data_IF_305170196297
#
_entry.id   IF_305170196297
#
_cell.length_a   1.000
_cell.length_b   1.000
_cell.length_c   1.000
_cell.angle_alpha   90.00
_cell.angle_beta   90.00
_cell.angle_gamma   90.00
#
_symmetry.space_group_name_H-M   'P 1'
#
loop_
_entity.id
_entity.type
_entity.pdbx_description
1 polymer ?
#
# COMPACT_ATOMS: atom_id res chain seq x y z
N UNK A 1 -38.84 -20.32 9.96
CA UNK A 1 -37.54 -20.96 9.88
C UNK A 1 -36.32 -21.59 8.96
N UNK A 2 -35.71 -20.31 8.81
CA UNK A 2 -34.80 -20.37 7.69
C UNK A 2 -33.51 -21.67 8.27
N UNK A 3 -33.77 -22.89 7.46
CA UNK A 3 -32.70 -23.48 7.92
C UNK A 3 -30.81 -22.85 7.63
N UNK A 4 -30.21 -22.97 8.96
CA UNK A 4 -28.88 -22.24 8.58
C UNK A 4 -28.03 -23.45 7.98
N UNK A 5 -28.26 -24.11 7.01
CA UNK A 5 -27.46 -25.01 6.04
C UNK A 5 -26.90 -24.56 5.48
N UNK A 6 -26.66 -23.10 5.16
CA UNK A 6 -25.72 -22.28 3.95
C UNK A 6 -24.30 -22.64 4.76
N UNK A 7 -23.75 -22.17 6.03
CA UNK A 7 -22.39 -22.61 5.64
C UNK A 7 -21.65 -24.30 5.89
N UNK A 8 -22.68 -25.20 5.89
CA UNK A 8 -22.99 -26.46 5.74
C UNK A 8 -22.86 -26.92 4.06
N UNK A 9 -23.96 -25.78 3.00
CA UNK A 9 -23.14 -26.00 1.87
C UNK A 9 -21.89 -25.66 1.34
N UNK A 10 -21.27 -24.20 1.98
CA UNK A 10 -20.38 -23.68 1.33
C UNK A 10 -19.16 -24.99 1.68
N UNK A 11 -19.21 -25.35 2.95
CA UNK A 11 -18.18 -26.23 3.24
C UNK A 11 -18.08 -27.80 2.58
N UNK A 12 -19.37 -28.01 1.96
CA UNK A 12 -19.60 -29.24 1.20
C UNK A 12 -18.76 -29.03 -0.29
N UNK A 13 -18.78 -27.94 -0.47
CA UNK A 13 -17.87 -27.80 -1.55
C UNK A 13 -16.30 -27.70 -2.05
N UNK A 14 -15.65 -28.99 -3.03
CA UNK A 14 -14.12 -28.96 -3.22
C UNK A 14 -13.59 -27.44 -2.47
N UNK A 15 -12.27 -28.26 -2.37
CA UNK A 15 -11.18 -26.95 -1.79
C UNK A 15 -10.60 -25.82 -2.84
N UNK A 16 -10.82 -26.54 -4.06
CA UNK A 16 -10.21 -25.57 -5.27
C UNK A 16 -11.22 -24.46 -5.90
N UNK A 17 -12.86 -25.03 -5.74
CA UNK A 17 -13.76 -24.19 -5.89
C UNK A 17 -14.38 -22.91 -4.79
N UNK A 18 -13.83 -23.63 -3.42
CA UNK A 18 -13.89 -22.63 -2.45
C UNK A 18 -12.68 -21.04 -2.83
N UNK A 19 -11.50 -21.81 -3.23
CA UNK A 19 -10.19 -21.10 -3.10
C UNK A 19 -10.57 -20.35 -4.52
N UNK A 20 -11.35 -20.77 -5.70
CA UNK A 20 -11.86 -20.01 -6.91
C UNK A 20 -13.08 -18.75 -5.99
N UNK A 21 -13.59 -19.35 -5.47
CA UNK A 21 -14.63 -18.15 -5.01
C UNK A 21 -14.01 -17.34 -4.41
N UNK A 22 -12.61 -17.35 -3.23
CA UNK A 22 -12.31 -16.71 -2.62
C UNK A 22 -11.13 -16.10 -3.03
N UNK A 23 -11.05 -15.89 -4.63
CA UNK A 23 -10.21 -15.34 -5.87
C UNK A 23 -10.86 -14.14 -6.06
N UNK A 24 -12.05 -14.69 -6.79
CA UNK A 24 -13.44 -13.77 -7.22
C UNK A 24 -14.09 -12.97 -6.34
N UNK A 25 -14.22 -13.54 -5.22
CA UNK A 25 -14.32 -12.27 -4.25
C UNK A 25 -13.69 -10.97 -3.50
N UNK A 26 -11.75 -11.51 -3.55
CA UNK A 26 -10.98 -10.97 -3.49
C UNK A 26 -11.05 -9.87 -4.41
N UNK A 27 -11.14 -10.37 -5.82
CA UNK A 27 -10.86 -9.67 -7.28
C UNK A 27 -12.15 -8.79 -7.92
N UNK A 28 -13.31 -9.12 -6.78
CA UNK A 28 -14.90 -8.14 -7.28
C UNK A 28 -14.28 -6.94 -6.31
N UNK A 29 -13.56 -6.68 -5.35
CA UNK A 29 -13.15 -5.25 -4.09
C UNK A 29 -12.75 -4.62 -5.79
N UNK A 30 -11.28 -5.19 -6.55
CA UNK A 30 -10.60 -4.47 -7.45
C UNK A 30 -11.70 -3.74 -8.69
N UNK A 31 -12.65 -4.49 -8.60
CA UNK A 31 -13.07 -3.86 -9.77
C UNK A 31 -13.75 -2.73 -10.17
N UNK A 32 -14.23 -2.65 -8.89
CA UNK A 32 -14.95 -0.97 -9.10
C UNK A 32 -13.88 0.35 -8.96
N UNK A 33 -13.07 0.00 -9.59
CA UNK A 33 -12.05 0.90 -9.64
C UNK A 33 -11.18 1.36 -8.23
N UNK A 34 -11.83 0.92 -6.88
CA UNK A 34 -11.57 1.74 -5.56
C UNK A 34 -10.54 1.51 -4.63
N UNK A 35 -10.99 -0.97 -4.99
CA UNK A 35 -10.35 -1.30 -4.34
C UNK A 35 -8.79 -1.56 -5.07
N UNK A 36 -7.74 -0.52 -4.88
CA UNK A 36 -6.68 -1.23 -5.20
C UNK A 36 -5.40 -2.02 -3.83
N UNK A 37 -5.19 -3.22 -4.06
CA UNK A 37 -4.27 -4.09 -3.05
C UNK A 37 -2.87 -2.90 -2.27
N UNK A 38 -2.34 -2.50 -3.17
CA UNK A 38 -1.45 -1.60 -2.86
C UNK A 38 -1.88 -0.47 -1.64
N UNK A 39 -2.80 -0.10 -1.85
CA UNK A 39 -3.69 0.76 -0.50
C UNK A 39 -3.73 -0.23 0.66
N UNK A 40 -3.95 -1.44 0.28
CA UNK A 40 -4.35 -1.97 1.64
C UNK A 40 -3.53 -1.81 3.39
N UNK A 41 -2.28 -1.98 2.75
CA UNK A 41 -1.32 -1.25 4.02
C UNK A 41 -1.51 -0.04 4.25
N UNK A 42 -1.45 1.06 3.48
CA UNK A 42 -1.96 2.75 3.71
C UNK A 42 -3.11 3.02 4.58
N UNK A 43 -3.98 2.13 4.31
CA UNK A 43 -5.26 1.85 5.34
C UNK A 43 -4.63 1.32 6.57
N UNK A 44 -4.41 0.29 6.36
CA UNK A 44 -3.55 0.03 7.81
C UNK A 44 -3.18 1.39 8.67
N UNK A 45 -2.16 1.58 8.17
CA UNK A 45 -1.47 2.92 8.99
C UNK A 45 -2.20 3.45 8.91
N UNK A 46 -3.06 4.92 8.74
CA UNK A 46 -3.98 5.31 8.86
C UNK A 46 -4.89 5.19 9.73
N UNK A 47 -5.43 4.01 9.81
CA UNK A 47 -5.88 3.55 11.06
C UNK A 47 -5.35 3.57 12.41
N UNK A 48 -4.31 2.90 12.55
CA UNK A 48 -2.91 2.66 13.70
C UNK A 48 -3.20 4.61 13.97
N UNK A 49 -2.54 4.89 13.09
CA UNK A 49 -2.06 6.78 13.22
C UNK A 49 -4.19 7.10 14.08
N UNK A 50 -4.94 7.26 13.52
CA UNK A 50 -6.32 7.76 13.43
C UNK A 50 -6.31 7.07 14.91
N UNK A 51 -6.60 6.05 15.15
CA UNK A 51 -6.83 5.26 16.32
C UNK A 51 -6.03 6.03 17.62
N UNK A 52 -4.72 6.40 17.27
CA UNK A 52 -3.52 7.22 18.18
C UNK A 52 -3.81 8.88 18.35
N UNK A 53 -4.29 9.13 17.33
CA UNK A 53 -4.87 10.75 17.46
C UNK A 53 -6.23 10.71 18.18
N UNK A 54 -7.09 9.53 18.20
CA UNK A 54 -8.46 9.26 18.85
C UNK A 54 -8.08 9.63 20.66
N UNK A 55 -7.19 8.43 20.50
CA UNK A 55 -6.49 8.07 21.85
C UNK A 55 -5.78 9.23 22.91
N UNK A 56 -5.57 10.40 22.52
CA UNK A 56 -4.59 11.37 22.67
C UNK A 56 -5.66 12.48 22.81
N UNK A 57 -6.59 12.62 21.85
CA UNK A 57 -7.66 13.63 21.84
C UNK A 57 -8.58 13.20 23.13
N UNK A 58 -9.21 11.98 22.99
CA UNK A 58 -10.02 11.68 24.46
C UNK A 58 -9.41 11.78 25.81
N UNK A 59 -7.84 11.43 25.85
CA UNK A 59 -7.26 11.67 27.03
C UNK A 59 -7.61 13.58 27.79
N UNK A 60 -7.69 14.11 26.41
CA UNK A 60 -7.39 15.60 26.83
C UNK A 60 -8.98 16.16 26.64
N UNK A 61 -9.96 15.38 26.28
CA UNK A 61 -11.50 15.28 26.24
C UNK A 61 -12.25 14.49 26.79
N UNK A 62 -11.84 13.72 28.05
CA UNK A 62 -12.81 12.69 28.51
C UNK A 62 -14.27 12.77 28.57
N UNK A 63 -14.67 13.69 28.27
CA UNK A 63 -16.33 14.11 28.18
C UNK A 63 -16.77 14.52 26.94
N UNK A 64 -15.88 14.55 25.85
CA UNK A 64 -15.64 15.34 24.60
C UNK A 64 -16.68 14.01 23.47
N UNK A 65 -17.35 14.48 22.56
CA UNK A 65 -17.77 13.74 21.35
C UNK A 65 -16.31 12.69 20.77
N UNK A 66 -16.31 11.99 20.36
CA UNK A 66 -15.46 11.44 19.72
C UNK A 66 -15.23 11.66 18.46
N UNK A 67 -14.28 11.92 18.00
CA UNK A 67 -13.62 12.90 16.43
C UNK A 67 -14.60 11.73 15.68
N UNK A 68 -14.44 12.24 14.23
CA UNK A 68 -14.82 11.65 13.35
C UNK A 68 -13.76 11.54 12.47
N UNK A 69 -13.51 10.72 12.30
CA UNK A 69 -11.87 10.39 11.26
C UNK A 69 -12.68 10.15 9.76
N UNK A 70 -11.87 11.27 9.08
CA UNK A 70 -12.05 10.72 8.07
C UNK A 70 -10.53 10.59 6.71
N UNK A 71 -10.56 8.83 6.55
CA UNK A 71 -9.70 8.10 5.97
C UNK A 71 -9.56 8.96 4.45
N UNK A 72 -8.09 9.08 4.08
CA UNK A 72 -7.83 9.59 2.74
C UNK A 72 -8.42 8.48 1.40
N UNK A 73 -8.83 7.08 1.51
CA UNK A 73 -9.71 6.38 1.17
C UNK A 73 -11.12 6.13 1.61
N UNK A 74 -11.65 7.44 2.24
CA UNK A 74 -13.14 7.01 2.67
C UNK A 74 -14.16 7.09 1.70
N UNK A 75 -14.14 6.93 0.18
CA UNK A 75 -14.66 6.91 -0.57
C UNK A 75 -15.04 5.16 -1.26
N UNK A 76 -14.53 4.37 -0.09
CA UNK A 76 -13.95 3.23 -1.05
C UNK A 76 -15.19 1.73 0.09
N UNK A 77 -14.66 2.06 1.41
CA UNK A 77 -15.39 1.19 2.46
C UNK A 77 -16.09 1.13 3.04
N UNK A 78 -17.51 2.14 2.69
CA UNK A 78 -18.43 2.67 3.26
C UNK A 78 -19.67 1.85 3.01
N UNK A 79 -19.20 0.51 2.61
CA UNK A 79 -20.23 -0.51 1.69
C UNK A 79 -20.58 -1.52 2.86
N UNK A 80 -19.57 -1.80 3.95
CA UNK A 80 -20.20 -2.68 4.64
C UNK A 80 -20.05 -2.66 6.36
N UNK A 81 -19.45 -1.50 6.63
CA UNK A 81 -19.67 -1.20 8.10
C UNK A 81 -20.47 0.01 8.63
N UNK A 82 -21.86 -0.25 7.99
CA UNK A 82 -23.20 0.17 8.30
C UNK A 82 -24.12 -0.85 9.44
N UNK A 83 -23.62 -1.12 10.74
CA UNK A 83 -24.44 -1.58 11.81
C UNK A 83 -25.12 -0.42 12.21
N UNK A 84 -26.00 -0.63 11.53
CA UNK A 84 -27.36 0.80 12.01
C UNK A 84 -28.59 1.02 11.65
N UNK A 85 -29.34 -0.31 11.49
CA UNK A 85 -31.01 -0.44 11.60
C UNK A 85 -31.83 0.39 10.72
N UNK A 86 -32.12 0.16 9.80
CA UNK A 86 -33.39 0.88 9.41
C UNK A 86 -34.10 0.07 8.55
N UNK A 87 -35.49 -0.79 9.66
CA UNK A 87 -36.39 -1.71 9.01
C UNK A 87 -37.47 -0.84 8.20
N UNK A 88 -36.90 -0.98 6.29
CA UNK A 88 -37.60 -0.76 5.58
C UNK A 88 -38.28 -1.76 4.55
N UNK A 89 -39.09 -2.51 4.77
CA UNK A 89 -39.92 -3.61 4.41
C UNK A 89 -41.18 -2.84 3.02
N UNK A 90 -40.01 -3.05 2.15
CA UNK A 90 -40.83 -3.52 0.87
C UNK A 90 -40.30 -3.80 -0.12
N UNK A 91 -41.10 -5.16 -0.39
CA UNK A 91 -41.67 -6.32 -1.18
C UNK A 91 -41.68 -5.89 -2.62
N UNK A 92 -40.85 -6.27 -3.58
CA UNK A 92 -42.00 -6.45 -4.97
C UNK A 92 -40.82 -7.93 -6.05
N UNK A 93 -41.70 -8.30 -6.05
CA UNK A 93 -40.92 -9.66 -7.11
C UNK A 93 -41.27 -8.83 -8.40
N UNK A 94 -40.47 -8.90 -9.27
CA UNK A 94 -40.51 -8.64 -10.43
C UNK A 94 -40.03 -10.16 -11.48
N UNK A 95 -40.21 -11.01 -12.22
CA UNK A 95 -39.99 -12.07 -12.98
C UNK A 95 -39.85 -11.44 -14.58
N UNK A 96 -38.81 -10.95 -15.13
CA UNK A 96 -39.04 -11.49 -17.43
C UNK A 96 -37.73 -12.10 -17.37
N UNK A 97 -38.09 -13.18 -17.60
CA UNK A 97 -37.41 -14.20 -18.38
C UNK A 97 -37.04 -13.39 -20.10
N UNK A 98 -36.05 -13.45 -20.39
CA UNK A 98 -36.40 -13.43 -22.34
C UNK A 98 -34.80 -14.17 -22.33
N UNK A 99 -35.12 -15.33 -22.95
CA UNK A 99 -33.34 -15.69 -24.37
C UNK A 99 -33.92 -15.02 -25.34
N UNK A 100 -32.49 -15.45 -26.09
CA UNK A 100 -32.46 -15.08 -27.65
C UNK A 100 -30.98 -15.68 -28.13
N UNK A 101 -31.12 -16.42 -28.82
CA UNK A 101 -29.68 -17.44 -29.39
C UNK A 101 -29.53 -16.32 -30.50
N UNK A 102 -28.14 -16.96 -31.09
CA UNK A 102 -27.81 -16.52 -32.13
C UNK A 102 -27.22 -15.17 -32.80
N UNK A 103 -26.29 -15.00 -34.02
CA UNK A 103 -25.03 -15.90 -33.97
C UNK A 103 -23.61 -15.39 -34.85
N UNK A 104 -22.88 -16.15 -35.10
CA UNK A 104 -21.84 -16.10 -36.39
C UNK A 104 -20.73 -14.44 -36.46
N UNK A 105 -19.40 -14.92 -36.83
CA UNK A 105 -18.61 -15.80 -37.02
C UNK A 105 -17.35 -15.01 -37.48
N UNK A 106 -16.31 -15.17 -37.50
CA UNK A 106 -14.77 -14.94 -38.12
C UNK A 106 -13.71 -13.86 -37.72
N UNK A 107 -12.57 -13.56 -38.32
CA UNK A 107 -11.51 -13.73 -38.21
C UNK A 107 -10.45 -13.07 -37.74
N UNK A 108 -8.89 -13.58 -37.78
CA UNK A 108 -7.35 -12.44 -38.10
C UNK A 108 -7.56 -11.68 -36.82
N UNK A 109 -6.25 -12.46 -36.12
CA UNK A 109 -5.07 -12.39 -36.62
C UNK A 109 -4.26 -11.35 -35.64
N UNK A 110 -3.17 -12.00 -35.03
CA UNK A 110 -1.95 -11.40 -34.80
C UNK A 110 -1.97 -9.40 -34.49
N UNK A 111 -1.53 -9.31 -32.87
CA UNK A 111 -0.15 -8.37 -32.69
C UNK A 111 -0.16 -8.87 -30.53
N UNK A 112 0.64 -9.64 -30.42
CA UNK A 112 1.36 -9.47 -29.30
C UNK A 112 2.28 -8.32 -28.96
N UNK A 113 0.97 -6.93 -28.46
CA UNK A 113 1.87 -6.64 -27.57
C UNK A 113 1.10 -6.01 -26.41
N UNK A 114 1.41 -6.89 -25.36
CA UNK A 114 1.00 -6.90 -23.91
C UNK A 114 1.77 -5.35 -23.38
N UNK A 115 0.86 -4.21 -23.74
CA UNK A 115 1.08 -3.18 -23.39
C UNK A 115 0.24 -3.25 -21.45
N UNK A 116 1.39 -3.42 -20.64
CA UNK A 116 1.31 -2.80 -19.46
C UNK A 116 0.93 -1.41 -18.97
N UNK A 117 -0.19 -1.23 -19.49
CA UNK A 117 -0.82 -0.06 -19.01
C UNK A 117 -0.92 0.46 -17.41
N UNK A 118 0.55 0.72 -17.20
CA UNK A 118 0.66 1.26 -15.86
C UNK A 118 -0.08 2.34 -15.76
N UNK A 119 -0.93 2.58 -15.71
CA UNK A 119 -2.09 3.94 -15.35
C UNK A 119 -1.46 4.39 -13.49
N UNK A 120 -0.10 5.03 -14.13
CA UNK A 120 0.38 5.82 -13.36
C UNK A 120 -0.32 7.79 -13.67
N UNK A 121 -0.85 7.25 -13.21
CA UNK A 121 -1.93 8.81 -12.56
C UNK A 121 -0.96 9.66 -12.21
N UNK A 122 -1.05 10.78 -13.00
CA UNK A 122 0.07 11.95 -13.02
C UNK A 122 0.11 12.39 -11.68
N UNK A 123 1.28 13.09 -10.94
CA UNK A 123 1.58 13.41 -9.87
C UNK A 123 1.85 14.86 -10.33
N UNK A 124 0.60 15.86 -10.16
CA UNK A 124 0.70 17.17 -10.62
C UNK A 124 1.14 17.47 -9.04
N UNK A 125 2.54 18.09 -9.23
CA UNK A 125 3.06 19.34 -8.33
C UNK A 125 2.33 20.00 -7.54
N UNK A 126 2.80 19.57 -6.05
CA UNK A 126 2.35 20.38 -5.47
C UNK A 126 3.60 20.52 -4.83
N UNK A 127 3.67 22.20 -4.72
CA UNK A 127 5.02 23.35 -4.40
C UNK A 127 4.19 23.78 -2.83
N UNK A 128 4.53 23.12 -1.91
CA UNK A 128 4.40 23.60 -0.26
C UNK A 128 5.14 24.84 -0.26
N UNK A 129 4.53 25.65 -0.54
CA UNK A 129 5.43 26.85 -0.58
C UNK A 129 5.02 27.61 1.12
N UNK A 130 5.98 27.25 1.74
CA UNK A 130 6.12 27.31 3.25
C UNK A 130 5.60 29.06 3.93
N UNK A 131 4.58 28.88 4.58
CA UNK A 131 4.44 29.78 5.64
C UNK A 131 4.68 30.30 6.74
N UNK A 132 5.04 31.12 7.12
CA UNK A 132 5.49 31.36 8.53
C UNK A 132 4.78 31.88 9.47
N UNK A 133 4.36 31.08 10.18
CA UNK A 133 3.27 31.49 11.08
C UNK A 133 4.36 32.39 12.08
N UNK A 134 3.99 33.89 11.80
CA UNK A 134 4.44 35.23 12.99
C UNK A 134 3.35 34.84 14.25
N UNK A 135 3.28 34.79 15.62
CA UNK A 135 2.20 34.85 16.27
C UNK A 135 1.85 36.10 16.83
N UNK A 136 0.70 36.11 16.02
CA UNK A 136 -0.19 37.98 16.66
C UNK A 136 -1.37 37.22 17.60
N UNK A 137 -1.16 37.85 19.02
CA UNK A 137 -2.36 37.33 19.60
C UNK A 137 -3.21 38.71 19.56
N UNK A 138 -4.51 37.72 19.51
CA UNK A 138 -5.58 38.72 18.56
C UNK A 138 -6.61 38.48 19.96
N UNK A 139 -6.77 39.79 20.64
CA UNK A 139 -7.11 39.93 21.82
C UNK A 139 -9.16 40.39 21.53
N UNK A 140 -10.17 39.10 22.05
CA UNK A 140 -11.01 39.25 21.72
C UNK A 140 -11.89 39.69 23.19
N UNK A 141 -12.90 40.93 22.54
CA UNK A 141 -13.65 41.82 23.52
C UNK A 141 -15.13 40.97 24.00
N UNK A 142 -15.10 41.12 25.11
CA UNK A 142 -16.17 40.46 25.94
C UNK A 142 -17.55 41.43 25.46
N UNK A 143 -18.37 40.86 24.29
CA UNK A 143 -20.00 40.82 24.54
C UNK A 143 -20.99 39.76 24.52
N UNK A 144 -21.67 40.46 25.91
CA UNK A 144 -22.67 39.42 26.68
C UNK A 144 -23.92 40.32 25.65
N UNK A 145 -24.60 39.36 24.99
CA UNK A 145 -26.10 39.85 25.05
C UNK A 145 -26.79 38.78 24.53
N UNK A 146 -27.69 37.98 25.16
CA UNK A 146 -28.91 37.55 25.23
C UNK A 146 -29.92 37.24 23.76
N UNK A 147 -30.17 36.52 22.73
CA UNK A 147 -31.41 36.14 21.95
C UNK A 147 -31.51 35.17 21.88
N UNK A 148 -32.62 34.51 22.54
CA UNK A 148 -33.25 33.12 22.48
C UNK A 148 -33.42 32.40 20.92
N UNK A 149 -32.36 31.66 20.42
CA UNK A 149 -32.52 30.73 19.18
C UNK A 149 -32.67 29.42 20.00
N UNK A 150 -33.86 28.55 19.75
CA UNK A 150 -34.22 27.13 20.23
C UNK A 150 -32.73 26.59 19.49
N UNK A 151 -32.22 25.56 21.18
CA UNK A 151 -30.71 24.76 21.21
C UNK A 151 -31.05 23.78 20.26
N UNK A 152 -30.75 23.53 18.99
CA UNK A 152 -30.53 22.07 18.88
C UNK A 152 -29.04 22.31 18.13
N UNK A 153 -28.36 21.89 19.86
CA UNK A 153 -26.92 21.88 19.89
C UNK A 153 -26.86 20.16 19.48
N UNK A 154 -26.79 20.94 18.13
CA UNK A 154 -26.09 19.18 17.32
C UNK A 154 -24.38 19.09 18.07
N UNK A 155 -24.42 17.92 18.80
CA UNK A 155 -23.04 17.83 19.20
C UNK A 155 -21.89 17.63 18.05
N UNK A 156 -21.66 18.61 17.69
CA UNK A 156 -20.42 19.37 16.93
C UNK A 156 -19.71 18.26 17.24
N UNK A 157 -18.97 17.18 16.13
CA UNK A 157 -17.78 16.02 16.66
C UNK A 157 -16.62 16.98 15.62
N UNK A 158 -15.39 16.80 16.03
CA UNK A 158 -14.68 17.25 15.67
C UNK A 158 -13.46 16.34 14.67
N UNK A 159 -13.42 17.06 13.64
CA UNK A 159 -13.14 15.75 12.44
C UNK A 159 -12.03 15.63 11.97
N UNK A 160 -10.80 14.85 12.18
CA UNK A 160 -9.76 14.53 12.52
C UNK A 160 -9.27 13.46 11.11
N UNK A 161 -8.15 13.90 10.10
CA UNK A 161 -7.59 12.90 9.42
C UNK A 161 -6.17 12.43 9.79
N UNK A 162 -5.91 11.26 8.92
CA UNK A 162 -4.77 10.29 9.08
C UNK A 162 -3.66 11.98 8.40
N UNK A 163 -2.00 10.99 8.96
CA UNK A 163 -0.85 12.19 8.70
C UNK A 163 -0.97 11.50 6.84
N UNK A 164 -1.02 12.74 6.17
CA UNK A 164 -0.71 12.69 5.09
C UNK A 164 0.85 12.43 4.38
N UNK A 165 1.98 11.60 5.22
CA UNK A 165 2.81 11.35 5.47
C UNK A 165 2.54 10.16 4.61
N UNK A 166 1.33 9.25 5.10
CA UNK A 166 1.34 7.48 4.95
C UNK A 166 0.80 7.63 3.15
N UNK A 167 0.29 8.40 3.10
CA UNK A 167 0.18 8.79 1.33
C UNK A 167 1.47 7.85 0.79
N UNK A 168 2.58 8.28 1.27
CA UNK A 168 3.61 7.64 0.41
C UNK A 168 4.51 6.20 0.83
N UNK A 169 3.29 5.51 1.20
CA UNK A 169 3.48 4.29 1.76
C UNK A 169 3.50 3.47 0.46
N UNK A 170 2.61 3.49 -0.48
CA UNK A 170 2.24 2.67 -1.33
C UNK A 170 3.22 2.82 -2.51
N UNK A 171 3.97 3.58 -2.26
CA UNK A 171 4.91 4.01 -3.54
C UNK A 171 6.31 2.69 -3.27
N UNK A 172 6.31 2.27 -2.07
CA UNK A 172 7.59 1.29 -1.49
C UNK A 172 7.26 0.20 -0.63
N UNK A 173 6.13 0.14 -0.38
CA UNK A 173 5.32 -1.07 0.06
C UNK A 173 3.78 -1.47 -0.22
N UNK A 174 3.52 -2.57 -0.89
CA UNK A 174 2.12 -2.97 -1.00
C UNK A 174 1.84 -4.42 -0.68
N UNK A 175 1.29 -4.69 -0.54
CA UNK A 175 0.14 -6.32 -1.20
C UNK A 175 -0.45 -6.35 -2.57
N UNK A 176 -0.27 -7.71 -2.83
CA UNK A 176 -0.78 -7.87 -4.05
C UNK A 176 -2.45 -8.33 -4.27
N UNK A 177 -2.76 -8.82 -2.99
CA UNK A 177 -4.55 -9.52 -2.86
C UNK A 177 -4.64 -8.97 -2.09
N UNK A 178 -5.88 -8.63 -1.93
CA UNK A 178 -7.16 -8.54 -1.35
C UNK A 178 -7.04 -9.36 -0.19
N UNK A 179 -7.63 -9.33 0.81
CA UNK A 179 -8.50 -10.47 2.02
C UNK A 179 -9.85 -11.00 1.17
N UNK A 180 -10.36 -12.24 1.94
CA UNK A 180 -11.68 -12.14 1.47
C UNK A 180 -12.48 -11.32 2.13
N UNK A 181 -13.50 -10.57 1.89
CA UNK A 181 -14.78 -9.95 2.57
C UNK A 181 -14.74 -10.09 4.03
N UNK A 182 -14.83 -9.64 4.91
CA UNK A 182 -15.00 -9.89 6.50
C UNK A 182 -16.50 -10.45 6.64
N UNK A 183 -17.40 -10.70 5.80
CA UNK A 183 -18.97 -11.11 6.20
C UNK A 183 -18.73 -12.14 5.61
N UNK A 184 -17.81 -12.75 4.72
CA UNK A 184 -17.71 -14.37 4.86
C UNK A 184 -16.73 -15.33 5.69
N UNK A 185 -15.93 -14.43 6.04
CA UNK A 185 -15.18 -14.43 7.54
C UNK A 185 -15.72 -14.75 8.83
N UNK A 186 -16.46 -14.21 9.00
CA UNK A 186 -17.99 -14.62 10.32
C UNK A 186 -18.64 -15.52 10.14
N UNK A 187 -19.11 -16.13 8.84
CA UNK A 187 -19.85 -16.97 9.07
C UNK A 187 -19.64 -18.15 9.76
N UNK A 188 -18.12 -18.69 9.45
CA UNK A 188 -17.90 -20.16 10.52
C UNK A 188 -16.25 -19.84 10.70
N UNK A 189 -15.79 -20.26 11.99
CA UNK A 189 -14.29 -20.49 12.12
C UNK A 189 -13.56 -21.06 11.42
N UNK A 190 -13.96 -22.51 10.81
CA UNK A 190 -13.34 -22.82 9.80
C UNK A 190 -12.99 -22.43 8.73
N UNK A 191 -13.89 -21.78 7.86
CA UNK A 191 -13.65 -20.74 6.76
C UNK A 191 -13.21 -19.50 6.94
N UNK A 192 -12.80 -19.19 7.96
CA UNK A 192 -12.41 -18.02 8.90
C UNK A 192 -10.71 -18.20 8.27
N UNK A 193 -10.28 -19.52 8.88
CA UNK A 193 -9.02 -20.05 9.16
C UNK A 193 -8.27 -20.31 7.43
N UNK A 194 -9.68 -21.32 6.94
CA UNK A 194 -9.46 -21.75 5.08
C UNK A 194 -8.90 -19.98 4.81
N UNK A 195 -9.85 -19.38 4.54
CA UNK A 195 -9.80 -18.25 4.11
C UNK A 195 -8.40 -16.98 4.00
N UNK A 196 -8.15 -16.74 5.21
CA UNK A 196 -6.76 -16.69 6.04
C UNK A 196 -5.70 -17.29 5.20
N UNK A 197 -5.87 -18.46 5.24
CA UNK A 197 -4.37 -19.66 4.94
C UNK A 197 -4.63 -19.38 3.49
N UNK A 198 -5.61 -19.21 2.68
CA UNK A 198 -5.69 -19.09 1.17
C UNK A 198 -5.14 -17.53 0.76
N UNK A 199 -5.49 -16.28 1.41
CA UNK A 199 -5.00 -15.19 1.16
C UNK A 199 -3.56 -15.09 1.63
N UNK A 200 -2.75 -15.63 2.57
CA UNK A 200 -1.45 -15.73 2.83
C UNK A 200 -0.94 -16.24 1.91
N UNK A 201 -1.10 -17.60 1.16
CA UNK A 201 -0.75 -18.24 0.13
C UNK A 201 -0.38 -17.65 -0.93
N UNK A 202 -1.52 -16.96 -1.25
CA UNK A 202 -1.30 -16.08 -2.62
C UNK A 202 -1.01 -14.78 -2.52
N UNK A 203 -1.26 -13.59 -1.56
CA UNK A 203 -0.56 -12.64 -1.17
C UNK A 203 0.68 -12.65 -1.33
N UNK A 204 1.91 -11.96 -2.13
CA UNK A 204 2.98 -11.16 -1.74
C UNK A 204 3.24 -9.96 -1.59
N UNK A 205 3.75 -9.81 -0.32
CA UNK A 205 4.57 -8.37 -0.15
C UNK A 205 5.61 -8.04 -0.93
N UNK A 206 4.81 -7.07 -1.56
CA UNK A 206 6.57 -6.10 -2.66
C UNK A 206 6.99 -5.11 -1.69
N UNK A 207 7.88 -5.03 -1.86
CA UNK A 207 8.94 -3.77 -1.03
C UNK A 207 9.81 -3.02 -1.98
N UNK A 208 9.63 -2.01 -2.80
CA UNK A 208 10.76 -1.53 -3.08
C UNK A 208 11.60 -0.73 -2.58
N UNK A 209 12.86 -1.73 -2.47
CA UNK A 209 14.00 -1.01 -1.71
C UNK A 209 14.50 0.40 -1.92
N UNK A 210 14.43 1.03 -3.42
CA UNK A 210 15.26 1.95 -4.25
C UNK A 210 14.24 3.16 -3.98
N UNK A 211 12.72 3.46 -4.07
CA UNK A 211 11.98 4.22 -3.76
C UNK A 211 12.35 5.37 -2.72
N UNK A 212 11.66 6.40 -3.39
CA UNK A 212 11.62 7.58 -2.58
C UNK A 212 13.25 7.41 -1.73
N UNK A 213 14.35 7.42 -2.00
CA UNK A 213 15.33 7.07 -1.05
C UNK A 213 15.68 7.69 -0.48
N UNK A 214 15.48 9.37 -0.49
CA UNK A 214 15.43 10.08 0.24
C UNK A 214 14.86 10.17 1.43
N UNK A 215 13.96 9.78 1.42
CA UNK A 215 13.19 9.63 3.13
C UNK A 215 13.22 8.17 3.24
N UNK A 216 14.43 7.88 3.88
CA UNK A 216 14.54 6.90 4.90
C UNK A 216 14.41 7.21 5.76
N UNK A 217 13.96 7.88 6.44
CA UNK A 217 13.69 7.79 8.14
C UNK A 217 12.06 7.19 7.75
N UNK A 218 11.19 7.82 6.90
CA UNK A 218 10.20 7.67 6.99
C UNK A 218 9.80 5.75 6.22
N UNK A 219 10.76 5.75 5.28
CA UNK A 219 11.03 4.08 4.96
C UNK A 219 11.57 3.08 6.00
N UNK A 220 12.29 3.83 7.52
CA UNK A 220 12.65 2.28 8.19
C UNK A 220 11.10 2.43 9.52
N UNK A 221 10.66 3.82 9.52
CA UNK A 221 9.28 4.09 10.56
C UNK A 221 7.97 3.14 9.91
N UNK A 222 8.06 3.33 8.47
CA UNK A 222 7.34 2.53 8.19
C UNK A 222 6.86 1.16 8.31
N UNK A 223 8.47 0.79 7.49
CA UNK A 223 8.88 -0.77 7.78
C UNK A 223 8.38 -1.33 9.15
N UNK A 224 9.10 -0.56 10.32
CA UNK A 224 8.98 -0.83 11.65
C UNK A 224 7.92 -1.06 12.47
N UNK A 225 6.90 0.14 12.27
CA UNK A 225 5.51 -0.28 12.42
C UNK A 225 4.87 -1.49 12.16
N UNK A 226 4.78 -2.14 10.58
CA UNK A 226 4.64 -2.77 10.36
C UNK A 226 4.98 -4.03 10.83
N UNK A 227 6.13 -4.42 10.99
CA UNK A 227 6.77 -5.54 11.30
C UNK A 227 6.44 -5.46 13.29
N UNK A 228 6.74 -4.45 14.06
CA UNK A 228 6.16 -4.47 15.62
C UNK A 228 4.98 -4.77 15.76
N UNK A 229 3.48 -4.29 14.76
CA UNK A 229 2.33 -4.09 15.19
C UNK A 229 1.75 -5.67 16.08
N UNK A 230 1.22 -5.65 16.88
CA UNK A 230 0.46 -7.10 17.65
C UNK A 230 -0.33 -7.33 16.45
N UNK A 231 -1.22 -7.20 15.58
CA UNK A 231 -1.55 -7.51 14.34
C UNK A 231 -1.18 -7.59 13.31
N UNK A 232 0.47 -7.56 13.04
CA UNK A 232 1.45 -7.61 11.54
C UNK A 232 0.77 -8.48 10.45
N UNK A 233 0.70 -7.81 9.43
CA UNK A 233 0.58 -8.66 8.23
C UNK A 233 2.06 -9.48 7.91
N UNK A 234 2.94 -8.77 8.65
CA UNK A 234 4.11 -9.74 8.97
C UNK A 234 4.22 -11.06 9.16
N UNK A 235 3.27 -11.57 10.38
CA UNK A 235 3.42 -12.68 10.81
C UNK A 235 2.56 -13.55 10.04
N UNK A 236 2.17 -13.77 8.96
CA UNK A 236 1.70 -14.57 8.26
C UNK A 236 2.04 -14.42 6.67
N UNK A 237 2.81 -13.47 6.03
CA UNK A 237 3.30 -13.18 4.74
C UNK A 237 4.62 -14.75 4.73
N UNK A 238 4.05 -15.49 3.50
CA UNK A 238 4.65 -16.04 2.85
C UNK A 238 5.13 -15.81 1.39
N UNK A 239 5.05 -15.23 1.05
CA UNK A 239 6.19 -14.43 -0.25
C UNK A 239 6.55 -13.24 -0.31
N UNK A 240 7.73 -12.39 -0.43
CA UNK A 240 8.04 -11.17 -0.93
C UNK A 240 8.83 -11.23 -1.64
N UNK A 241 8.24 -9.89 -2.34
CA UNK A 241 8.93 -9.87 -3.78
C UNK A 241 9.91 -7.96 -3.16
N UNK A 242 11.35 -8.09 -3.49
CA UNK A 242 12.36 -6.74 -3.68
C UNK A 242 12.44 -6.88 -4.41
N UNK A 243 12.57 -5.03 -4.81
CA UNK A 243 12.89 -4.59 -6.17
C UNK A 243 13.93 -3.73 -5.70
N UNK A 244 14.92 -3.73 -6.46
CA UNK A 244 15.98 -2.70 -6.44
C UNK A 244 16.17 -2.55 -7.56
N UNK A 245 16.10 -0.70 -7.94
CA UNK A 245 16.48 -0.40 -9.17
C UNK A 245 17.58 0.19 -8.92
N UNK A 246 18.57 0.77 -9.37
CA UNK A 246 20.19 1.49 -9.82
C UNK A 246 20.24 1.74 -11.09
N UNK A 247 21.12 2.09 -11.08
CA UNK A 247 22.11 3.04 -11.87
C UNK A 247 23.38 3.25 -11.83
N UNK A 248 23.97 2.08 -11.99
CA UNK A 248 25.45 2.41 -11.59
C UNK A 248 26.51 3.29 -13.07
N UNK A 249 25.57 3.34 -13.88
CA UNK A 249 26.31 4.07 -15.54
C UNK A 249 26.00 5.30 -14.78
N UNK A 250 25.14 6.66 -14.64
CA UNK A 250 25.08 7.54 -14.04
C UNK A 250 25.76 8.06 -12.90
N UNK A 251 25.71 7.03 -11.61
CA UNK A 251 26.36 7.36 -10.70
C UNK A 251 27.86 7.30 -10.96
N UNK A 252 28.51 6.88 -11.42
CA UNK A 252 29.93 6.47 -11.80
C UNK A 252 29.99 8.03 -12.55
N UNK A 253 29.51 8.49 -13.42
CA UNK A 253 29.45 9.50 -13.99
C UNK A 253 29.79 11.12 -13.16
N UNK A 254 28.98 10.92 -12.37
CA UNK A 254 29.37 12.19 -11.28
C UNK A 254 30.68 12.56 -10.50
N UNK A 255 30.59 13.74 -11.58
CA UNK A 255 32.33 14.36 -11.23
C UNK A 255 32.21 14.62 -9.36
N UNK A 256 30.98 15.24 -9.24
CA UNK A 256 31.35 15.35 -7.78
C UNK A 256 31.77 14.34 -6.51
N UNK A 257 31.74 13.23 -7.15
CA UNK A 257 31.89 12.05 -6.26
C UNK A 257 30.93 11.59 -4.94
N UNK A 258 29.58 12.50 -4.61
CA UNK A 258 28.73 12.72 -4.09
C UNK A 258 27.64 11.23 -4.29
N UNK A 259 27.24 11.08 -5.48
CA UNK A 259 26.53 10.28 -5.45
C UNK A 259 27.51 8.91 -5.25
N UNK A 260 28.75 8.62 -5.59
CA UNK A 260 29.11 6.85 -5.22
C UNK A 260 29.29 6.64 -3.56
N UNK A 261 29.61 8.15 -3.76
CA UNK A 261 29.67 8.42 -1.30
C UNK A 261 28.30 7.67 -0.64
N UNK A 262 27.08 8.71 -1.57
CA UNK A 262 25.70 8.22 -0.42
C UNK A 262 24.79 7.40 -1.33
N UNK A 263 24.61 7.32 -2.20
CA UNK A 263 23.87 6.14 -3.08
C UNK A 263 24.24 4.62 -2.61
N UNK A 264 25.55 3.92 -2.48
CA UNK A 264 25.74 2.85 -2.21
C UNK A 264 25.21 2.63 -0.48
N UNK A 265 25.51 3.56 0.27
CA UNK A 265 25.38 3.29 1.71
C UNK A 265 23.74 3.83 1.96
N UNK A 266 23.15 4.55 1.69
CA UNK A 266 21.85 4.04 1.53
C UNK A 266 21.33 3.03 0.86
N UNK A 267 21.48 2.37 0.17
CA UNK A 267 21.14 1.49 -0.88
C UNK A 267 21.35 0.21 0.71
N UNK A 268 22.47 -0.16 0.86
CA UNK A 268 22.46 -0.94 1.48
C UNK A 268 22.15 -1.00 3.07
N UNK A 269 21.91 0.28 3.25
CA UNK A 269 21.14 0.51 4.83
C UNK A 269 19.39 0.21 4.38
N UNK A 270 19.34 0.74 3.06
CA UNK A 270 17.60 0.23 3.08
C UNK A 270 17.44 -1.44 2.47
N UNK A 271 18.39 -2.18 2.18
CA UNK A 271 18.29 -3.66 2.09
C UNK A 271 18.86 -4.50 3.36
N UNK A 272 19.57 -3.79 3.97
CA UNK A 272 19.58 -4.06 5.61
C UNK A 272 18.19 -4.40 6.27
N UNK A 273 17.58 -3.08 6.07
CA UNK A 273 16.23 -3.34 6.88
C UNK A 273 15.74 -3.85 6.39
N UNK A 274 15.18 -3.60 5.33
CA UNK A 274 14.05 -5.08 4.40
C UNK A 274 14.40 -6.39 4.97
N UNK A 275 15.91 -6.93 4.85
CA UNK A 275 16.52 -8.40 5.42
C UNK A 275 15.62 -8.22 6.50
N UNK A 276 16.21 -7.26 7.51
CA UNK A 276 15.76 -7.55 9.09
C UNK A 276 13.95 -7.52 9.21
N UNK A 277 13.60 -6.70 8.65
CA UNK A 277 11.51 -7.22 8.67
C UNK A 277 11.37 -8.68 8.23
N UNK A 278 11.69 -8.85 7.28
CA UNK A 278 11.55 -10.48 6.53
C UNK A 278 12.16 -11.69 7.46
N UNK A 279 13.05 -11.16 8.16
CA UNK A 279 13.29 -12.41 8.95
C UNK A 279 12.98 -12.22 10.49
N UNK A 280 11.49 -11.17 10.33
CA UNK A 280 10.61 -11.50 11.70
C UNK A 280 9.44 -12.36 11.06
N UNK A 281 9.24 -12.45 9.39
CA UNK A 281 8.13 -13.51 9.16
C UNK A 281 8.44 -14.37 9.42
N UNK A 282 7.82 -15.70 10.56
CA UNK A 282 8.16 -17.07 10.89
C UNK A 282 7.86 -17.64 9.30
N UNK A 283 6.40 -17.27 8.70
CA UNK A 283 6.08 -18.41 7.54
C UNK A 283 6.22 -17.89 6.64
N UNK A 284 7.44 -16.88 6.54
CA UNK A 284 7.92 -16.65 4.88
C UNK A 284 8.81 -17.92 4.67
N UNK A 285 7.78 -18.16 3.06
CA UNK A 285 8.78 -19.23 2.28
C UNK A 285 9.39 -18.52 1.37
N UNK A 286 9.16 -17.62 0.30
CA UNK A 286 9.80 -17.57 -0.92
C UNK A 286 10.03 -16.05 -1.11
N UNK A 287 11.34 -15.58 -1.36
CA UNK A 287 11.90 -14.00 -1.58
C UNK A 287 12.31 -14.22 -2.98
N UNK A 288 11.67 -13.54 -4.11
CA UNK A 288 11.98 -13.04 -5.44
C UNK A 288 12.84 -11.37 -5.70
N UNK A 289 13.78 -11.67 -5.62
CA UNK A 289 14.45 -9.84 -5.93
C UNK A 289 14.48 -9.35 -6.84
N UNK A 290 13.83 -8.46 -7.70
CA UNK A 290 14.23 -8.06 -9.00
C UNK A 290 15.34 -7.31 -8.64
N UNK A 291 16.28 -7.61 -9.60
CA UNK A 291 17.53 -6.19 -10.02
C UNK A 291 17.90 -5.40 -10.73
N UNK A 292 17.66 -4.36 -11.10
CA UNK A 292 17.30 -3.35 -11.92
C UNK A 292 18.87 -2.79 -11.64
N UNK A 293 19.74 -3.03 -13.01
CA UNK A 293 20.74 -1.95 -13.37
C UNK A 293 21.05 -1.71 -14.70
N UNK A 294 21.52 -0.21 -14.86
CA UNK A 294 21.97 0.22 -15.92
C UNK A 294 23.28 -0.50 -16.69
N UNK A 295 24.10 -1.32 -15.90
CA UNK A 295 25.68 -2.03 -16.43
C UNK A 295 25.59 -2.91 -15.67
N UNK A 296 26.21 -4.21 -16.62
CA UNK A 296 26.30 -5.67 -16.36
C UNK A 296 27.79 -6.04 -16.52
N UNK A 297 28.65 -5.20 -15.29
CA UNK A 297 30.48 -5.43 -15.28
C UNK A 297 30.72 -5.97 -13.38
N UNK A 298 31.92 -6.54 -13.40
CA UNK A 298 32.43 -6.84 -12.36
C UNK A 298 32.39 -6.09 -10.55
N UNK A 299 32.23 -4.07 -10.86
CA UNK A 299 31.79 -3.80 -9.93
C UNK A 299 30.40 -3.55 -9.48
N UNK A 300 29.37 -3.68 -10.60
CA UNK A 300 28.02 -3.95 -10.66
C UNK A 300 27.46 -5.10 -9.70
N UNK A 301 27.74 -6.00 -10.10
CA UNK A 301 27.91 -7.39 -9.90
C UNK A 301 28.70 -7.37 -7.97
N UNK A 302 29.38 -6.76 -7.70
CA UNK A 302 30.07 -6.70 -6.47
C UNK A 302 29.38 -5.81 -5.83
N UNK A 303 28.85 -4.95 -6.04
CA UNK A 303 27.86 -3.76 -5.32
C UNK A 303 26.22 -4.85 -5.17
N UNK A 304 25.68 -5.25 -6.04
CA UNK A 304 24.91 -6.65 -5.90
C UNK A 304 24.74 -7.55 -4.92
N UNK A 305 26.23 -8.15 -4.96
CA UNK A 305 26.32 -9.59 -4.08
C UNK A 305 26.82 -8.61 -3.07
N UNK A 306 27.20 -7.64 -2.35
CA UNK A 306 27.05 -6.75 -1.33
C UNK A 306 25.71 -6.63 -0.73
N UNK A 307 25.17 -5.88 -1.26
CA UNK A 307 23.64 -5.29 -0.66
C UNK A 307 22.66 -7.10 -0.23
N UNK A 308 22.57 -7.85 -1.08
CA UNK A 308 21.89 -8.96 -1.32
C UNK A 308 22.66 -9.87 0.04
N UNK A 309 24.12 -10.02 0.35
CA UNK A 309 24.47 -11.27 0.80
C UNK A 309 23.48 -11.83 2.29
N UNK A 310 22.74 -10.71 2.93
CA UNK A 310 22.18 -11.18 4.18
C UNK A 310 20.99 -11.86 3.38
N UNK A 311 20.30 -11.87 2.51
CA UNK A 311 19.33 -12.30 1.82
C UNK A 311 19.35 -13.72 1.83
N UNK A 312 20.17 -14.41 1.45
CA UNK A 312 20.98 -15.65 1.35
C UNK A 312 20.40 -16.48 2.99
N UNK A 313 20.75 -15.63 4.07
CA UNK A 313 20.77 -16.43 5.41
C UNK A 313 18.80 -16.26 5.79
N UNK A 314 18.66 -16.17 4.94
CA UNK A 314 16.34 -16.25 5.13
C UNK A 314 16.19 -17.65 5.32
N UNK A 315 15.15 -17.93 5.92
CA UNK A 315 14.27 -19.31 5.78
C UNK A 315 13.80 -19.65 5.13
N UNK A 316 13.71 -19.39 4.07
CA UNK A 316 12.55 -18.94 2.81
C UNK A 316 13.71 -19.48 1.51
N UNK A 317 12.82 -19.41 0.53
CA UNK A 317 13.92 -19.90 -1.13
C UNK A 317 14.42 -18.55 -1.65
N UNK A 318 15.03 -18.18 -1.98
CA UNK A 318 15.49 -16.62 -2.31
C UNK A 318 15.82 -16.95 -3.90
N UNK A 319 15.08 -16.46 -4.88
CA UNK A 319 15.54 -16.35 -5.99
C UNK A 319 15.90 -14.57 -6.67
N UNK A 320 16.66 -14.36 -7.68
CA UNK A 320 17.55 -13.04 -7.71
C UNK A 320 17.19 -13.14 -9.46
N UNK A 321 16.46 -11.79 -10.05
CA UNK A 321 15.54 -11.54 -11.02
C UNK A 321 16.72 -10.69 -11.07
N UNK A 322 17.28 -10.62 -12.60
CA UNK A 322 18.71 -9.71 -12.82
C UNK A 322 18.13 -9.04 -14.66
N UNK A 323 17.92 -7.69 -14.44
CA UNK A 323 17.73 -6.94 -15.31
C UNK A 323 18.63 -5.88 -15.66
N UNK A 324 19.52 -5.79 -16.76
CA UNK A 324 20.22 -4.76 -17.23
C UNK A 324 20.29 -4.37 -18.38
N UNK A 325 20.04 -3.09 -19.19
CA UNK A 325 20.29 -2.07 -19.63
C UNK A 325 20.87 -2.62 -20.63
N UNK A 326 20.78 -2.91 -22.02
CA UNK A 326 21.97 -2.90 -23.23
C UNK A 326 23.05 -1.98 -22.90
N UNK A 327 24.26 -2.35 -23.62
CA UNK A 327 25.19 -1.89 -23.36
C UNK A 327 25.50 -0.37 -23.95
N UNK A 328 25.75 0.28 -23.02
CA UNK A 328 25.86 1.75 -23.79
C UNK A 328 24.36 2.39 -23.69
N UNK A 329 23.38 1.85 -23.71
CA UNK A 329 22.38 2.26 -23.38
C UNK A 329 21.37 3.18 -22.52
N UNK A 330 21.20 4.31 -22.69
CA UNK A 330 20.30 5.33 -21.64
C UNK A 330 19.14 4.60 -20.98
N UNK A 331 18.83 5.08 -19.69
CA UNK A 331 17.15 4.95 -19.48
C UNK A 331 16.30 5.34 -20.20
N UNK A 332 15.55 5.29 -20.71
CA UNK A 332 14.26 5.90 -21.32
C UNK A 332 14.00 6.72 -19.87
N UNK A 333 13.39 8.17 -20.19
CA UNK A 333 12.98 8.76 -18.45
C UNK A 333 11.60 8.55 -18.21
N UNK A 334 10.41 7.64 -19.04
CA UNK A 334 9.41 6.91 -18.45
C UNK A 334 10.03 5.26 -17.85
N UNK A 335 10.77 4.85 -18.11
CA UNK A 335 11.30 3.30 -18.07
C UNK A 335 11.41 3.74 -16.67
N UNK A 336 11.23 2.45 -15.63
CA UNK A 336 11.39 2.38 -14.71
C UNK A 336 12.75 2.53 -13.80
N UNK A 337 13.67 2.88 -14.79
CA UNK A 337 15.15 3.00 -14.56
C UNK A 337 14.93 4.80 -14.67
N UNK A 338 14.39 5.29 -15.90
CA UNK A 338 14.84 6.58 -15.83
C UNK A 338 13.75 7.20 -14.71
N UNK A 339 12.64 6.89 -14.50
CA UNK A 339 12.17 7.34 -13.27
C UNK A 339 13.07 7.57 -12.15
N UNK A 340 13.81 6.73 -11.50
CA UNK A 340 14.42 6.43 -10.87
C UNK A 340 15.80 7.08 -10.59
N UNK A 341 16.54 7.34 -11.89
CA UNK A 341 17.40 8.43 -12.19
C UNK A 341 17.13 9.64 -11.94
N UNK A 342 15.81 10.17 -11.99
CA UNK A 342 15.03 11.82 -12.18
C UNK A 342 15.17 11.89 -10.42
N UNK A 343 14.50 10.86 -9.72
CA UNK A 343 14.57 10.99 -8.40
C UNK A 343 15.71 10.99 -7.64
N UNK A 344 17.00 10.43 -8.07
CA UNK A 344 18.61 10.81 -7.15
C UNK A 344 19.23 12.06 -7.68
N UNK A 345 19.40 12.54 -9.13
CA UNK A 345 19.24 13.54 -9.68
C UNK A 345 18.21 14.90 -8.76
N UNK A 346 17.17 14.83 -8.32
CA UNK A 346 16.52 15.19 -7.25
C UNK A 346 17.13 15.51 -6.06
N UNK A 347 16.92 14.43 -5.55
CA UNK A 347 18.01 14.30 -4.36
C UNK A 347 19.10 14.74 -4.00
N UNK A 348 20.45 14.62 -5.22
CA UNK A 348 21.42 15.40 -4.70
C UNK A 348 21.11 16.50 -5.33
N UNK A 349 20.78 17.09 -6.06
CA UNK A 349 20.24 18.68 -6.43
C UNK A 349 19.99 18.97 -4.79
N UNK A 350 18.84 18.73 -4.10
CA UNK A 350 18.64 19.44 -2.68
C UNK A 350 19.06 19.27 -2.05
N UNK A 351 20.24 17.78 -1.86
CA UNK A 351 21.61 18.13 -0.87
C UNK A 351 22.96 19.41 -1.12
N UNK A 352 23.16 19.30 -2.24
CA UNK A 352 24.30 20.63 -2.77
C UNK A 352 23.69 22.09 -2.26
N UNK A 353 21.82 22.52 -2.84
CA UNK A 353 21.63 23.37 -2.62
C UNK A 353 21.44 23.85 -1.18
N UNK A 354 21.51 22.67 -0.21
CA UNK A 354 21.22 22.86 1.31
C UNK A 354 20.00 23.29 2.53
N UNK A 355 19.06 22.71 1.14
CA UNK A 355 17.53 23.34 1.68
C UNK A 355 17.10 22.79 3.33
N UNK A 356 17.01 23.48 4.31
CA UNK A 356 16.78 23.30 5.48
C UNK A 356 15.19 22.16 5.41
N UNK A 357 15.83 20.86 5.85
CA UNK A 357 15.19 19.59 6.15
C UNK A 357 14.15 20.41 7.17
#
# INVERSE_FOLDING_TARGET
MARNDAPGMFMSLPLEIRHSIFDYLSSRATSLGKNNPKRLLLHWFEKEDSDNVIAEYMRHHPNGPEPIINYSWNDVISASEDDGGSDSDTTREDETDTEDEEDEEEDDEEDDEEDDEDEDEDDEDDRDDGDGGREEEVNYPNATETVGHGTYTSPYRPMTYPNAKWRHVVNFISLTHFPPPVELLLTSRQLNLEAKNWFYNVAILRINATRNIAHTSFFEEALRQIANAAFSPMRNIRKAEVKFVWDSAWIRTDTTGLAEAVFPALLQQRASFVYKILLRAPDLQKVDIEWYDSVQDNESANLKMEVLKNFETLSATVNVEEHYLAADAQPKKHSIAGKRRLEFESFLSDLMLGHPS
#
